data_IF_684012697159
#
_entry.id   IF_684012697159
#
_cell.length_a   1.000
_cell.length_b   1.000
_cell.length_c   1.000
_cell.angle_alpha   90.00
_cell.angle_beta   90.00
_cell.angle_gamma   90.00
#
_symmetry.space_group_name_H-M   'P 1'
#
loop_
_entity.id
_entity.type
_entity.pdbx_description
1 polymer ?
#
# COMPACT_ATOMS: atom_id res chain seq x y z
N UNK A 1 20.38 -16.26 -22.04
CA UNK A 1 20.90 -15.96 -20.89
C UNK A 1 19.49 -15.80 -20.05
N UNK A 2 18.81 -16.67 -18.65
CA UNK A 2 18.16 -16.95 -18.03
C UNK A 2 18.22 -15.57 -17.29
N UNK A 3 16.66 -15.28 -16.57
CA UNK A 3 16.41 -14.39 -14.78
C UNK A 3 16.07 -15.45 -13.65
N UNK A 4 16.43 -15.19 -12.60
CA UNK A 4 15.90 -16.69 -11.91
C UNK A 4 15.52 -15.44 -10.75
N UNK A 5 14.31 -15.85 -10.25
CA UNK A 5 13.61 -15.60 -9.07
C UNK A 5 13.62 -16.04 -7.93
N UNK A 6 14.22 -15.71 -6.98
CA UNK A 6 14.44 -16.95 -5.35
C UNK A 6 13.58 -16.28 -4.32
N UNK A 7 13.10 -16.59 -3.58
CA UNK A 7 12.25 -16.25 -2.22
C UNK A 7 12.29 -17.20 -1.19
N UNK A 8 13.21 -16.65 -0.04
CA UNK A 8 13.37 -17.74 1.25
C UNK A 8 14.29 -18.83 0.83
N UNK A 9 15.39 -18.22 -0.12
CA UNK A 9 16.55 -19.03 -0.87
C UNK A 9 16.39 -20.23 -1.82
N UNK A 10 14.89 -20.44 -1.93
CA UNK A 10 14.87 -21.48 -2.81
C UNK A 10 14.49 -20.70 -4.58
N UNK A 11 15.04 -21.44 -5.42
CA UNK A 11 14.38 -20.92 -6.89
C UNK A 11 12.61 -20.92 -7.48
N UNK A 12 12.29 -19.51 -7.09
CA UNK A 12 10.92 -19.47 -7.54
C UNK A 12 10.35 -19.72 -8.94
N UNK A 13 11.06 -18.86 -9.43
CA UNK A 13 10.81 -19.21 -11.14
C UNK A 13 12.07 -18.45 -11.97
N UNK A 14 12.37 -19.07 -13.25
CA UNK A 14 13.14 -18.97 -14.26
C UNK A 14 12.87 -18.38 -15.64
N UNK A 15 12.55 -16.86 -15.87
CA UNK A 15 12.60 -16.18 -17.02
C UNK A 15 13.15 -16.04 -18.12
N UNK A 16 12.82 -15.72 -19.37
CA UNK A 16 14.09 -15.87 -20.29
C UNK A 16 14.59 -14.11 -20.12
N UNK A 17 15.54 -13.41 -21.06
CA UNK A 17 15.89 -12.28 -21.28
C UNK A 17 15.81 -12.01 -22.36
N UNK A 18 15.27 -10.94 -23.31
CA UNK A 18 15.25 -10.86 -24.46
C UNK A 18 16.65 -10.13 -25.20
N UNK A 19 16.99 -9.78 -26.00
CA UNK A 19 18.10 -10.00 -27.08
C UNK A 19 18.36 -8.21 -26.72
N UNK A 20 17.23 -7.12 -26.15
CA UNK A 20 17.46 -5.96 -25.47
C UNK A 20 17.91 -6.20 -24.21
N UNK A 21 18.09 -6.96 -23.65
CA UNK A 21 18.65 -7.24 -22.43
C UNK A 21 17.22 -7.01 -21.35
N UNK A 22 16.09 -6.97 -21.55
CA UNK A 22 15.05 -6.85 -20.82
C UNK A 22 14.40 -8.43 -20.29
N UNK A 23 13.86 -8.54 -18.96
CA UNK A 23 13.16 -9.40 -19.01
C UNK A 23 11.46 -9.17 -17.93
N UNK A 24 10.22 -10.05 -18.13
CA UNK A 24 9.61 -9.76 -17.26
C UNK A 24 9.37 -11.34 -16.42
N UNK A 25 8.87 -11.57 -15.07
CA UNK A 25 8.38 -12.49 -14.45
C UNK A 25 6.96 -12.36 -14.10
N UNK A 26 6.50 -13.54 -14.78
CA UNK A 26 4.79 -13.49 -14.59
C UNK A 26 4.97 -14.37 -12.84
N UNK A 27 4.42 -13.35 -12.01
CA UNK A 27 4.40 -13.27 -10.76
C UNK A 27 3.19 -13.67 -10.05
N UNK A 28 2.03 -13.19 -10.47
CA UNK A 28 0.65 -13.51 -9.93
C UNK A 28 0.22 -15.06 -9.86
N UNK A 29 0.53 -15.91 -10.28
CA UNK A 29 0.68 -17.01 -9.53
C UNK A 29 1.32 -17.99 -8.37
N UNK A 30 2.36 -16.62 -8.29
CA UNK A 30 3.71 -17.08 -7.19
C UNK A 30 2.98 -16.14 -5.47
N UNK A 31 2.23 -17.10 -4.93
CA UNK A 31 2.00 -16.66 -3.68
C UNK A 31 2.42 -16.03 -2.36
N UNK A 32 3.74 -16.31 -2.59
CA UNK A 32 4.76 -15.52 -1.90
C UNK A 32 4.77 -13.79 -1.87
N UNK A 33 4.88 -13.77 -3.43
CA UNK A 33 4.41 -12.04 -3.53
C UNK A 33 3.21 -11.48 -3.60
N UNK A 34 2.48 -12.03 -2.91
CA UNK A 34 1.18 -11.48 -2.72
C UNK A 34 1.38 -11.20 -0.81
N UNK A 35 2.38 -11.50 -0.48
CA UNK A 35 2.36 -10.97 1.14
C UNK A 35 3.40 -9.74 1.07
N UNK A 36 2.90 -8.90 1.95
CA UNK A 36 3.72 -7.87 2.28
C UNK A 36 5.03 -7.93 2.87
N UNK A 37 6.10 -7.72 2.62
CA UNK A 37 7.19 -7.63 3.74
C UNK A 37 8.15 -8.71 2.88
N UNK A 38 7.52 -10.08 2.14
CA UNK A 38 8.34 -10.76 1.87
C UNK A 38 9.45 -10.35 0.85
N UNK A 39 10.58 -10.77 0.76
CA UNK A 39 12.21 -10.47 0.59
C UNK A 39 11.95 -11.39 -1.22
N UNK A 40 12.36 -10.95 -1.60
CA UNK A 40 12.62 -11.95 -2.88
C UNK A 40 14.35 -11.16 -3.45
N UNK A 41 14.86 -12.38 -3.93
CA UNK A 41 16.17 -11.61 -4.72
C UNK A 41 15.95 -12.13 -6.31
N UNK A 42 17.08 -11.61 -7.38
CA UNK A 42 16.86 -11.55 -8.75
C UNK A 42 18.48 -12.01 -8.94
N UNK A 43 18.83 -12.90 -9.69
CA UNK A 43 19.76 -12.85 -10.36
C UNK A 43 19.86 -13.14 -11.78
N UNK A 44 20.74 -12.92 -12.49
CA UNK A 44 20.92 -13.92 -14.25
C UNK A 44 21.82 -14.90 -14.87
N UNK A 45 21.87 -15.44 -14.91
CA UNK A 45 22.80 -16.40 -15.49
C UNK A 45 22.95 -16.43 -17.13
N UNK A 46 24.26 -16.38 -17.60
CA UNK A 46 24.42 -15.91 -18.95
C UNK A 46 24.31 -17.82 -19.54
N UNK A 47 25.06 -17.64 -20.96
CA UNK A 47 25.26 -18.40 -21.56
C UNK A 47 26.39 -20.00 -21.05
N UNK A 48 26.95 -19.14 -20.27
CA UNK A 48 28.49 -20.18 -19.80
C UNK A 48 28.43 -20.40 -18.85
N UNK A 49 27.00 -20.24 -18.11
CA UNK A 49 26.26 -20.39 -16.58
C UNK A 49 27.07 -19.85 -15.39
N UNK A 50 27.63 -18.36 -15.47
CA UNK A 50 28.00 -17.66 -15.08
C UNK A 50 27.02 -16.78 -14.43
N UNK A 51 26.82 -16.38 -13.30
CA UNK A 51 25.80 -15.16 -12.52
C UNK A 51 26.26 -14.09 -12.36
N UNK A 52 25.60 -12.94 -12.08
CA UNK A 52 25.53 -11.92 -11.92
C UNK A 52 25.57 -11.57 -10.48
N UNK A 53 25.62 -10.08 -10.18
CA UNK A 53 25.21 -9.97 -8.58
C UNK A 53 23.57 -10.10 -8.59
N UNK A 54 23.62 -10.50 -7.14
CA UNK A 54 22.14 -10.82 -6.88
C UNK A 54 21.34 -9.30 -6.45
N UNK A 55 20.49 -8.98 -7.22
CA UNK A 55 19.77 -7.62 -7.00
C UNK A 55 18.60 -7.67 -5.78
N UNK A 56 18.54 -7.47 -4.73
CA UNK A 56 17.43 -7.80 -3.43
C UNK A 56 15.85 -6.63 -3.46
N UNK A 57 14.89 -7.23 -3.20
CA UNK A 57 13.33 -6.35 -3.65
C UNK A 57 12.72 -7.01 -2.18
N UNK A 58 11.89 -5.74 -1.38
CA UNK A 58 10.65 -6.74 -0.82
C UNK A 58 9.34 -6.62 -1.21
N UNK A 59 8.46 -7.09 -1.29
CA UNK A 59 7.33 -6.83 -1.77
C UNK A 59 6.75 -5.52 -1.04
N UNK A 60 5.93 -4.82 -1.64
CA UNK A 60 5.30 -3.88 -0.72
C UNK A 60 3.85 -3.95 -1.12
N UNK A 61 3.08 -4.12 -0.07
CA UNK A 61 1.27 -4.00 0.28
C UNK A 61 1.00 -2.86 -0.66
N UNK A 62 -0.22 -3.38 -1.57
CA UNK A 62 -1.24 -2.57 -1.80
C UNK A 62 -2.04 -1.93 -0.37
N UNK A 63 -1.62 -1.38 0.26
CA UNK A 63 -2.29 -0.56 1.35
C UNK A 63 -4.02 -0.41 1.02
N UNK A 64 -4.71 -0.90 1.90
CA UNK A 64 -5.90 -0.88 1.36
C UNK A 64 -6.43 -0.22 2.83
N UNK A 65 -6.56 0.96 2.44
CA UNK A 65 -7.56 2.25 3.22
C UNK A 65 -8.57 1.91 2.95
N UNK A 66 -9.83 1.49 3.39
CA UNK A 66 -11.22 1.23 3.69
C UNK A 66 -11.88 2.50 4.37
N UNK A 67 -12.32 3.59 3.96
CA UNK A 67 -13.39 4.75 4.99
C UNK A 67 -14.76 3.72 4.79
N UNK A 68 -15.67 3.41 6.36
CA UNK A 68 -16.91 3.51 6.64
C UNK A 68 -17.70 4.80 6.11
N UNK A 69 -18.86 4.06 5.79
CA UNK A 69 -19.65 5.70 4.98
C UNK A 69 -19.75 6.61 6.34
N UNK A 70 -19.62 8.13 6.27
CA UNK A 70 -19.91 9.04 7.11
C UNK A 70 -20.78 9.68 6.39
N UNK A 71 -21.51 9.97 7.63
CA UNK A 71 -22.39 11.42 7.78
C UNK A 71 -22.11 12.30 8.34
N UNK A 72 -23.00 13.48 7.86
CA UNK A 72 -22.53 14.98 8.20
C UNK A 72 -22.91 15.29 9.98
N UNK A 73 -22.27 15.52 10.42
CA UNK A 73 -21.83 15.71 11.94
C UNK A 73 -21.76 14.85 12.71
N UNK A 74 -21.34 13.36 12.33
CA UNK A 74 -20.90 12.37 12.99
C UNK A 74 -19.63 13.05 13.37
N UNK A 75 -19.73 12.30 14.96
CA UNK A 75 -18.38 12.94 15.56
C UNK A 75 -17.07 12.64 15.49
N UNK A 76 -17.28 10.80 13.83
CA UNK A 76 -15.63 10.17 14.04
C UNK A 76 -15.71 9.75 12.64
N UNK A 77 -14.72 10.24 12.11
CA UNK A 77 -14.12 8.71 10.98
C UNK A 77 -13.99 7.69 10.98
N UNK A 78 -14.58 6.23 10.65
CA UNK A 78 -13.98 4.97 10.86
C UNK A 78 -14.11 4.09 9.88
N UNK A 79 -12.59 3.53 9.98
CA UNK A 79 -12.48 2.37 8.40
C UNK A 79 -11.41 1.61 9.52
N UNK A 80 -10.75 0.55 8.30
CA UNK A 80 -9.61 -0.22 8.45
C UNK A 80 -8.44 0.20 7.28
N UNK A 81 -7.14 -0.09 7.87
CA UNK A 81 -6.07 -0.15 7.12
C UNK A 81 -5.20 -1.10 7.77
N UNK A 82 -4.23 -1.50 6.71
CA UNK A 82 -3.72 -2.54 6.57
C UNK A 82 -2.58 -2.46 7.31
N UNK A 83 -1.20 -3.65 7.51
CA UNK A 83 -0.49 -3.33 8.51
C UNK A 83 0.81 -2.69 7.74
N UNK A 84 1.30 -2.00 8.83
CA UNK A 84 2.68 -0.70 8.25
C UNK A 84 1.99 0.49 8.61
N UNK A 85 0.58 1.10 8.48
CA UNK A 85 0.33 1.72 9.25
C UNK A 85 0.75 2.49 10.11
N UNK A 86 1.37 3.73 10.04
CA UNK A 86 2.17 4.48 11.13
C UNK A 86 1.17 5.65 11.65
N UNK A 87 0.38 6.12 10.85
CA UNK A 87 -0.07 7.39 11.38
C UNK A 87 -1.54 7.31 9.96
N UNK A 88 -2.64 8.20 10.55
CA UNK A 88 -3.60 8.23 9.46
C UNK A 88 -3.97 9.75 9.94
N UNK A 89 -4.71 10.17 8.94
CA UNK A 89 -5.41 12.03 8.79
C UNK A 89 -6.14 12.09 8.05
N UNK A 90 -6.88 13.10 8.54
CA UNK A 90 -8.25 13.33 7.15
C UNK A 90 -8.07 14.94 6.66
N UNK A 91 -8.08 15.01 5.78
CA UNK A 91 -8.15 16.33 5.17
C UNK A 91 -9.39 16.40 4.19
N UNK A 92 -9.84 18.07 4.01
CA UNK A 92 -10.62 18.58 3.60
C UNK A 92 -10.51 18.19 2.19
N UNK A 93 -11.64 18.79 1.27
CA UNK A 93 -11.44 18.43 -0.03
C UNK A 93 -10.30 19.24 -1.34
N UNK A 94 -9.58 20.18 -0.16
CA UNK A 94 -8.88 21.34 -1.15
C UNK A 94 -7.78 20.43 -0.30
N UNK A 95 -7.45 19.53 0.17
CA UNK A 95 -6.43 18.27 0.65
C UNK A 95 -5.55 19.04 1.87
N UNK A 96 -6.42 20.05 2.58
CA UNK A 96 -5.49 21.17 4.16
C UNK A 96 -6.12 19.59 4.84
N UNK A 97 -4.75 19.83 5.99
CA UNK A 97 -5.18 18.69 7.22
C UNK A 97 -5.89 19.40 8.00
N UNK A 98 -7.17 18.47 8.53
CA UNK A 98 -7.54 18.41 9.46
C UNK A 98 -7.43 18.08 11.27
N UNK A 99 -7.43 17.00 11.08
CA UNK A 99 -6.79 15.97 12.23
C UNK A 99 -6.19 14.67 11.92
N UNK A 100 -4.95 14.76 12.80
CA UNK A 100 -4.74 12.70 13.03
C UNK A 100 -5.44 12.14 13.56
N UNK A 101 -5.88 10.63 13.21
CA UNK A 101 -6.42 9.97 14.14
C UNK A 101 -5.79 8.53 14.87
N UNK A 102 -6.24 7.75 15.73
CA UNK A 102 -5.70 6.86 16.14
C UNK A 102 -5.91 5.24 15.17
N UNK A 103 -5.02 4.59 15.47
CA UNK A 103 -4.67 3.33 14.64
C UNK A 103 -5.22 2.34 15.83
N UNK A 104 -6.07 1.53 15.67
CA UNK A 104 -6.06 0.38 16.67
C UNK A 104 -5.05 -0.60 16.35
N UNK A 105 -4.79 -1.67 17.35
CA UNK A 105 -3.94 -3.25 17.06
C UNK A 105 -4.73 -3.94 15.94
N UNK A 106 -5.96 -3.81 15.82
CA UNK A 106 -6.59 -4.49 14.58
C UNK A 106 -6.69 -4.15 13.37
N UNK A 107 -6.29 -2.94 13.16
CA UNK A 107 -6.02 -2.64 12.00
C UNK A 107 -7.51 -1.54 11.34
N UNK A 108 -8.48 -1.21 12.36
CA UNK A 108 -9.34 -0.52 12.82
C UNK A 108 -8.80 1.15 13.00
N UNK A 109 -9.70 2.21 12.48
CA UNK A 109 -8.66 3.51 12.93
C UNK A 109 -10.31 4.53 13.14
N UNK A 110 -10.04 4.99 14.13
CA UNK A 110 -10.95 6.41 14.10
C UNK A 110 -10.24 7.80 14.55
N UNK A 111 -11.08 8.88 13.97
CA UNK A 111 -10.66 10.07 13.75
C UNK A 111 -11.92 10.68 13.97
N UNK A 112 -11.36 11.51 15.17
CA UNK A 112 -12.65 12.57 16.02
C UNK A 112 -12.49 13.52 14.99
N UNK A 113 -13.51 13.99 14.75
CA UNK A 113 -13.83 15.24 13.47
C UNK A 113 -15.23 15.97 13.67
N UNK A 114 -15.91 16.17 14.90
CA UNK A 114 -17.03 17.16 15.42
C UNK A 114 -16.60 18.33 15.48
N UNK A 115 -16.88 19.06 15.54
CA UNK A 115 -16.90 20.46 15.46
C UNK A 115 -16.33 21.34 13.80
N UNK A 116 -15.52 20.14 12.94
CA UNK A 116 -15.06 21.05 11.51
C UNK A 116 -16.00 21.21 10.88
N UNK A 117 -16.45 22.37 10.31
CA UNK A 117 -17.13 22.56 9.18
C UNK A 117 -17.39 22.05 7.91
N UNK A 118 -15.99 21.64 7.72
CA UNK A 118 -15.91 21.03 6.06
C UNK A 118 -16.33 19.25 6.36
N UNK A 119 -16.69 19.22 7.51
CA UNK A 119 -17.47 17.53 8.01
C UNK A 119 -19.21 17.41 8.21
N UNK A 120 -19.52 18.82 7.89
CA UNK A 120 -21.36 18.53 8.10
C UNK A 120 -21.73 18.87 6.48
N UNK A 121 -20.90 19.46 5.77
CA UNK A 121 -21.54 19.57 4.10
C UNK A 121 -21.77 18.39 3.69
N UNK A 122 -22.97 18.04 3.40
CA UNK A 122 -23.67 16.76 2.97
C UNK A 122 -23.08 17.14 1.19
N UNK A 123 -22.86 16.31 0.79
CA UNK A 123 -22.36 16.12 -1.11
C UNK A 123 -20.77 16.58 -0.87
N UNK A 124 -20.51 17.08 -0.06
CA UNK A 124 -18.66 16.97 -0.19
C UNK A 124 -18.04 16.30 -0.05
N UNK A 125 -16.77 16.21 -0.53
CA UNK A 125 -15.70 15.16 0.28
C UNK A 125 -14.82 15.54 0.96
N UNK A 126 -14.25 14.19 1.55
CA UNK A 126 -13.12 14.46 2.14
C UNK A 126 -11.89 13.39 2.23
N UNK A 127 -10.62 13.92 2.12
CA UNK A 127 -9.42 12.54 1.90
C UNK A 127 -9.11 12.17 3.17
N UNK A 128 -8.86 10.87 3.72
CA UNK A 128 -7.86 10.00 4.25
C UNK A 128 -6.89 9.57 4.18
N UNK A 129 -5.55 9.67 4.67
CA UNK A 129 -4.22 9.50 4.23
C UNK A 129 -3.82 8.53 5.18
N UNK A 130 -3.33 7.17 4.76
CA UNK A 130 -2.07 6.90 5.84
C UNK A 130 -0.56 6.72 5.64
N UNK A 131 -0.52 6.96 6.31
CA UNK A 131 1.42 7.58 6.50
C UNK A 131 2.22 6.00 7.04
N UNK A 132 3.35 5.81 6.56
CA UNK A 132 4.66 5.48 7.69
C UNK A 132 5.92 6.25 7.49
N UNK A 133 6.85 5.84 7.98
CA UNK A 133 8.08 6.46 7.73
C UNK A 133 8.53 7.09 6.18
N UNK A 134 8.05 6.19 5.68
CA UNK A 134 8.29 6.97 3.70
C UNK A 134 7.15 7.49 3.39
N UNK A 135 6.15 8.65 4.03
CA UNK A 135 5.18 9.37 3.63
C UNK A 135 3.98 8.41 3.53
N UNK A 136 3.37 9.09 2.84
CA UNK A 136 1.79 8.40 2.30
C UNK A 136 1.90 7.17 1.25
N UNK A 137 1.32 5.97 1.80
CA UNK A 137 1.42 5.00 1.55
C UNK A 137 -0.39 4.24 1.28
N UNK A 138 -1.25 5.38 1.44
CA UNK A 138 -2.65 4.95 1.01
C UNK A 138 -3.29 6.13 1.07
N UNK A 139 -4.17 6.50 0.16
CA UNK A 139 -5.16 7.35 0.14
C UNK A 139 -6.50 7.16 -0.13
N UNK A 140 -7.77 7.60 0.36
CA UNK A 140 -9.21 7.22 -0.22
C UNK A 140 -9.94 8.51 -0.06
N UNK A 141 -10.56 8.53 -0.44
CA UNK A 141 -11.69 9.45 -0.93
C UNK A 141 -13.09 9.54 -0.49
N UNK A 142 -13.93 9.76 0.33
CA UNK A 142 -15.27 9.44 0.43
C UNK A 142 -16.27 10.72 0.37
N UNK A 143 -17.69 10.72 0.38
CA UNK A 143 -18.61 11.62 -0.02
C UNK A 143 -19.40 11.75 1.50
N UNK A 144 -19.46 12.92 1.71
CA UNK A 144 -19.86 13.07 3.51
C UNK A 144 -21.71 12.86 2.75
N UNK A 145 -22.38 11.83 3.65
CA UNK A 145 -23.39 11.37 3.45
C UNK A 145 -24.90 12.34 4.37
N UNK A 146 -25.93 12.20 4.07
CA UNK A 146 -26.89 12.90 4.72
C UNK A 146 -27.13 12.42 6.27
#
# INVERSE_FOLDING_TARGET
MRVTLVIDGKVTKIGTISADGKYAIYANDIAALKVAGTNFEIFVTDVHGQRSEVATGTVKGLSTLMINPYRAGQANITGAVEKNVERIAVYDKAGTILRYGQINADGTFRIYVSGFAAMQVVGDSFIVRALNSNGVIAQATATILP
#
